data_IF_835784816455
#
_entry.id   IF_835784816455
#
_cell.length_a   1.000
_cell.length_b   1.000
_cell.length_c   1.000
_cell.angle_alpha   90.00
_cell.angle_beta   90.00
_cell.angle_gamma   90.00
#
_symmetry.space_group_name_H-M   'P 1'
#
loop_
_entity.id
_entity.type
_entity.pdbx_description
1 polymer ?
#
# COMPACT_ATOMS: atom_id res chain seq x y z
N UNK A 1 0.37 5.55 -12.57
CA UNK A 1 -0.40 5.47 -12.06
C UNK A 1 -0.57 3.78 -11.99
N UNK A 2 -0.45 3.25 -10.67
CA UNK A 2 -1.53 2.11 -10.42
C UNK A 2 -1.83 1.86 -9.11
N UNK A 3 -2.96 0.77 -9.25
CA UNK A 3 -3.89 0.47 -8.21
C UNK A 3 -3.23 -0.04 -7.20
N UNK A 4 -4.10 0.23 -5.75
CA UNK A 4 -3.26 -0.76 -4.52
C UNK A 4 -4.39 -0.80 -3.95
N UNK A 5 -4.31 -2.18 -2.77
CA UNK A 5 -5.52 -2.12 -1.91
C UNK A 5 -4.52 -2.27 -0.67
N UNK A 6 -4.65 -1.23 0.65
CA UNK A 6 -4.45 -1.09 1.85
C UNK A 6 -4.63 -2.70 2.55
N UNK A 7 -3.31 -3.12 3.13
CA UNK A 7 -3.81 -4.78 3.18
C UNK A 7 -4.14 -4.91 4.82
N UNK A 8 -3.68 -3.23 5.25
CA UNK A 8 -4.17 -2.69 6.78
C UNK A 8 -3.70 -1.38 7.10
N UNK A 9 -4.76 -0.81 7.82
CA UNK A 9 -4.81 0.39 8.36
C UNK A 9 -3.87 1.19 8.43
N UNK A 10 -3.43 2.35 7.60
CA UNK A 10 -2.14 2.83 8.11
C UNK A 10 -1.91 4.83 7.48
N UNK A 11 -1.39 5.39 8.02
CA UNK A 11 -1.65 7.03 7.53
C UNK A 11 0.23 7.00 6.78
N UNK A 12 -0.68 7.74 5.72
CA UNK A 12 0.90 8.11 4.87
C UNK A 12 0.86 9.72 5.22
N UNK A 13 2.45 9.66 6.23
CA UNK A 13 2.83 11.18 6.67
C UNK A 13 3.08 11.66 5.68
N UNK A 14 3.74 11.99 4.70
CA UNK A 14 3.74 12.78 3.27
C UNK A 14 2.48 13.01 2.81
N UNK A 15 1.24 12.05 2.78
CA UNK A 15 0.22 12.65 1.99
C UNK A 15 -1.14 13.09 2.85
N UNK A 16 -0.54 13.10 4.44
CA UNK A 16 -1.49 13.61 5.43
C UNK A 16 -2.91 12.36 5.39
N UNK A 17 -3.00 11.35 4.67
CA UNK A 17 -4.09 10.97 4.41
C UNK A 17 -4.11 9.52 5.53
N UNK A 18 -5.15 9.35 5.76
CA UNK A 18 -5.02 7.77 6.36
C UNK A 18 -6.03 6.46 5.52
N UNK A 19 -5.32 5.39 4.98
CA UNK A 19 -5.56 4.43 4.70
C UNK A 19 -6.47 3.74 4.69
N UNK A 20 -7.73 3.26 5.12
CA UNK A 20 -8.59 2.21 5.68
C UNK A 20 -8.12 0.78 5.04
N UNK A 21 -8.34 -0.34 5.95
CA UNK A 21 -8.17 -2.26 5.38
C UNK A 21 -8.72 -2.04 4.58
N UNK A 22 -8.58 -2.61 3.27
CA UNK A 22 -9.16 -2.72 2.23
C UNK A 22 -9.44 -1.87 0.67
N UNK A 23 -9.03 -0.62 1.01
CA UNK A 23 -9.29 0.33 1.06
C UNK A 23 -8.51 0.44 -0.69
N UNK A 24 -8.89 0.65 -1.86
CA UNK A 24 -7.89 0.52 -3.07
C UNK A 24 -7.99 2.28 -3.32
N UNK A 25 -6.67 2.37 -3.96
CA UNK A 25 -6.32 3.69 -3.89
C UNK A 25 -5.20 3.71 -5.36
N UNK A 26 -5.31 4.66 -6.10
CA UNK A 26 -4.18 5.09 -7.15
C UNK A 26 -3.16 5.36 -6.62
N UNK A 27 -2.06 4.97 -6.49
CA UNK A 27 -0.66 5.87 -6.47
C UNK A 27 0.67 5.59 -7.34
N UNK A 28 1.71 5.84 -7.33
CA UNK A 28 2.72 5.80 -9.15
C UNK A 28 3.33 4.43 -7.91
N UNK A 29 3.54 4.02 -8.04
CA UNK A 29 4.66 2.33 -7.96
C UNK A 29 6.03 3.02 -6.97
N UNK A 30 6.92 3.84 -7.29
CA UNK A 30 8.13 4.76 -6.64
C UNK A 30 7.35 5.08 -5.33
N UNK A 31 6.25 5.83 -5.20
CA UNK A 31 5.05 6.46 -4.31
C UNK A 31 5.13 4.89 -3.16
N UNK A 32 4.22 4.33 -3.91
CA UNK A 32 3.77 2.78 -2.87
C UNK A 32 5.54 2.44 -2.38
N UNK A 33 6.25 1.99 -2.89
CA UNK A 33 7.52 1.69 -2.44
C UNK A 33 8.46 2.62 -1.23
N UNK A 34 8.40 3.92 -1.63
CA UNK A 34 8.44 4.77 -0.39
C UNK A 34 7.71 4.55 1.06
N UNK A 35 6.46 4.65 0.33
CA UNK A 35 5.93 4.08 1.53
C UNK A 35 5.60 3.33 2.62
N UNK A 36 5.56 1.81 2.22
CA UNK A 36 6.29 1.10 2.40
C UNK A 36 7.64 0.90 3.10
N UNK A 37 8.78 1.33 2.85
CA UNK A 37 9.69 1.83 3.41
C UNK A 37 9.57 2.43 4.82
N UNK A 38 9.20 3.16 4.50
CA UNK A 38 8.80 4.27 5.92
C UNK A 38 8.57 3.29 7.07
N UNK A 39 7.28 3.05 6.28
CA UNK A 39 5.78 2.48 7.81
C UNK A 39 7.08 1.27 7.65
N UNK A 40 7.91 0.57 7.53
CA UNK A 40 8.48 -0.64 7.44
C UNK A 40 9.90 -0.44 8.63
N UNK A 41 10.06 0.86 8.55
CA UNK A 41 10.95 1.90 9.46
C UNK A 41 10.62 2.05 10.77
N UNK A 42 9.18 2.55 10.89
CA UNK A 42 8.51 2.75 12.02
C UNK A 42 7.71 1.52 12.73
N UNK A 43 7.47 0.45 11.95
CA UNK A 43 6.31 -0.81 12.48
C UNK A 43 7.45 -1.96 11.93
N UNK A 44 8.85 -2.52 12.21
CA UNK A 44 9.38 -3.80 12.27
C UNK A 44 8.48 -5.08 12.10
N UNK A 45 7.41 -5.33 13.10
CA UNK A 45 6.24 -6.48 12.56
C UNK A 45 5.26 -6.29 11.12
N UNK A 46 5.53 -5.50 10.40
CA UNK A 46 4.08 -5.07 8.95
C UNK A 46 5.40 -5.41 7.53
N UNK A 47 5.52 -6.78 7.29
CA UNK A 47 5.66 -7.06 6.22
C UNK A 47 5.30 -6.35 5.00
N UNK A 48 4.29 -5.77 4.98
CA UNK A 48 3.15 -5.43 3.79
C UNK A 48 2.47 -4.94 4.16
N UNK A 49 1.58 -3.57 3.61
CA UNK A 49 1.26 -2.69 3.99
C UNK A 49 -0.47 -2.63 3.09
N UNK A 50 0.48 -2.73 1.52
CA UNK A 50 -0.52 -2.70 0.49
C UNK A 50 0.25 -3.18 -0.22
N UNK A 51 -0.94 -4.09 -1.42
CA UNK A 51 -1.05 -4.84 -2.45
C UNK A 51 -0.95 -4.05 -3.84
N UNK A 52 -0.58 -3.91 -4.82
CA UNK A 52 -0.66 -3.60 -5.74
C UNK A 52 -1.96 -4.55 -6.45
N UNK A 53 -2.90 -4.08 -6.73
CA UNK A 53 -4.22 -4.96 -7.66
C UNK A 53 -3.67 -4.78 -9.19
N UNK A 54 -2.97 -3.38 -10.12
CA UNK A 54 -2.91 -3.45 -11.15
C UNK A 54 -2.43 -4.82 -12.09
N UNK A 55 -1.32 -5.19 -11.24
CA UNK A 55 -1.30 -6.93 -11.70
C UNK A 55 -2.78 -7.58 -11.88
N UNK A 56 -3.22 -7.80 -12.39
CA UNK A 56 -3.90 -9.08 -12.21
C UNK A 56 -2.99 -9.93 -12.61
N UNK A 57 -3.23 -10.93 -11.14
CA UNK A 57 -2.35 -12.02 -10.74
C UNK A 57 -3.73 -12.85 -11.02
N UNK A 58 -3.56 -13.91 -12.65
CA UNK A 58 -4.33 -14.55 -12.87
C UNK A 58 -4.71 -15.82 -12.24
N UNK A 59 -5.03 -15.37 -10.83
CA UNK A 59 -5.22 -16.50 -10.35
C UNK A 59 -6.83 -16.34 -9.28
N UNK A 60 -7.64 -16.86 -9.89
CA UNK A 60 -8.54 -17.36 -9.25
C UNK A 60 -9.73 -17.37 -10.31
N UNK A 61 -9.91 -18.62 -11.26
CA UNK A 61 -11.49 -19.30 -11.86
C UNK A 61 -11.00 -21.06 -12.43
#
# INVERSE_FOLDING_TARGET
MAKFKADIKFRGIKENKEFEKNEEFEMTVKRAEELEANIKKEHKDIEKVMTRLDKEDPEDK
#
